data_IF_536970174203
#
_entry.id   IF_536970174203
#
_cell.length_a   1.000
_cell.length_b   1.000
_cell.length_c   1.000
_cell.angle_alpha   90.00
_cell.angle_beta   90.00
_cell.angle_gamma   90.00
#
_symmetry.space_group_name_H-M   'P 1'
#
loop_
_entity.id
_entity.type
_entity.pdbx_description
1 polymer ?
#
# COMPACT_ATOMS: atom_id res chain seq x y z
N UNK A 1 -58.56 -40.99 -23.95
CA UNK A 1 -58.61 -40.02 -24.46
C UNK A 1 -57.35 -39.71 -23.24
N UNK A 2 -55.86 -40.08 -23.17
CA UNK A 2 -55.38 -40.08 -22.32
C UNK A 2 -54.02 -38.67 -22.40
N UNK A 3 -54.11 -37.40 -21.76
CA UNK A 3 -53.84 -36.32 -22.00
C UNK A 3 -52.06 -36.26 -21.53
N UNK A 4 -51.05 -36.24 -22.18
CA UNK A 4 -49.57 -36.36 -21.61
C UNK A 4 -49.22 -35.01 -21.59
N UNK A 5 -48.98 -34.72 -20.14
CA UNK A 5 -48.30 -33.43 -19.93
C UNK A 5 -47.04 -33.46 -20.00
N UNK A 6 -46.60 -32.96 -20.81
CA UNK A 6 -45.01 -32.34 -21.42
C UNK A 6 -44.39 -31.27 -19.99
N UNK A 7 -43.40 -31.67 -19.86
CA UNK A 7 -42.45 -30.89 -18.89
C UNK A 7 -41.53 -30.56 -18.99
N UNK A 8 -41.32 -29.34 -20.03
CA UNK A 8 -40.30 -28.67 -20.13
C UNK A 8 -39.17 -28.16 -19.04
N UNK A 9 -38.48 -29.32 -19.00
CA UNK A 9 -36.97 -28.87 -17.80
C UNK A 9 -36.20 -27.83 -18.59
N UNK A 10 -36.60 -26.43 -18.71
CA UNK A 10 -35.90 -25.78 -18.81
C UNK A 10 -34.41 -25.48 -17.96
N UNK A 11 -33.64 -26.57 -18.93
CA UNK A 11 -31.94 -26.42 -17.98
C UNK A 11 -30.81 -24.65 -18.00
N UNK A 12 -31.33 -24.10 -16.89
CA UNK A 12 -30.43 -23.08 -16.53
C UNK A 12 -29.10 -23.39 -16.22
N UNK A 13 -28.79 -23.34 -17.59
CA UNK A 13 -26.69 -24.25 -17.11
C UNK A 13 -26.65 -22.28 -16.68
N UNK A 14 -26.44 -22.09 -14.62
CA UNK A 14 -25.55 -21.47 -14.53
C UNK A 14 -24.17 -21.85 -14.79
N UNK A 15 -23.77 -20.81 -15.70
CA UNK A 15 -22.44 -21.00 -15.72
C UNK A 15 -21.23 -19.95 -14.53
N UNK A 16 -21.48 -21.25 -13.63
CA UNK A 16 -20.19 -20.21 -12.57
C UNK A 16 -19.34 -20.02 -13.08
N UNK A 17 -18.95 -18.52 -12.59
CA UNK A 17 -17.80 -17.60 -12.91
C UNK A 17 -16.96 -19.38 -11.80
N UNK A 18 -16.14 -19.74 -13.31
CA UNK A 18 -14.83 -19.95 -12.83
C UNK A 18 -14.20 -19.47 -11.68
N UNK A 19 -13.98 -18.49 -10.24
CA UNK A 19 -12.99 -18.52 -9.59
C UNK A 19 -11.72 -19.15 -10.09
N UNK A 20 -10.92 -18.70 -10.49
CA UNK A 20 -9.47 -19.59 -10.62
C UNK A 20 -8.31 -19.12 -9.37
N UNK A 21 -9.20 -19.13 -7.82
CA UNK A 21 -8.40 -19.60 -7.07
C UNK A 21 -8.23 -21.34 -7.09
N UNK A 22 -6.41 -21.11 -7.96
CA UNK A 22 -5.85 -22.44 -7.73
C UNK A 22 -5.35 -22.94 -6.70
N UNK A 23 -5.96 -23.78 -5.79
CA UNK A 23 -5.33 -24.22 -4.82
C UNK A 23 -4.80 -23.58 -3.80
N UNK A 24 -5.73 -22.84 -3.39
CA UNK A 24 -5.71 -22.06 -1.58
C UNK A 24 -5.41 -23.34 -0.62
N UNK A 25 -4.33 -23.34 -0.12
CA UNK A 25 -3.87 -24.00 1.54
C UNK A 25 -3.97 -23.17 2.53
N UNK A 26 -4.57 -23.70 3.70
CA UNK A 26 -4.72 -23.25 4.61
C UNK A 26 -3.30 -22.64 5.17
N UNK A 27 -2.67 -21.47 5.75
CA UNK A 27 -1.31 -21.02 6.20
C UNK A 27 -1.78 -22.31 7.54
N UNK A 28 -0.44 -22.24 7.83
CA UNK A 28 0.08 -23.05 9.04
C UNK A 28 -0.21 -22.12 10.14
N UNK A 29 -1.11 -22.36 11.28
CA UNK A 29 -1.74 -21.37 11.49
C UNK A 29 -1.44 -21.93 13.54
N UNK A 30 -0.64 -20.95 14.09
CA UNK A 30 -0.48 -21.57 15.77
C UNK A 30 -1.13 -20.55 16.32
N UNK A 31 -1.37 -20.56 17.47
CA UNK A 31 -2.32 -19.92 18.41
C UNK A 31 -1.59 -19.57 19.72
N UNK A 32 -1.50 -17.86 19.77
CA UNK A 32 -1.21 -17.72 21.43
C UNK A 32 -1.86 -17.14 22.32
N UNK A 33 -1.53 -17.47 23.67
CA UNK A 33 -3.00 -16.78 24.79
C UNK A 33 -3.04 -15.37 24.45
N UNK A 34 -2.05 -14.84 24.17
CA UNK A 34 -2.36 -13.25 23.96
C UNK A 34 -3.49 -12.91 23.82
N UNK A 35 -4.17 -11.80 24.87
CA UNK A 35 -5.60 -11.49 24.07
C UNK A 35 -5.53 -9.90 23.53
N UNK A 36 -4.54 -9.14 22.72
CA UNK A 36 -3.66 -8.16 22.37
C UNK A 36 -4.39 -7.81 20.84
N UNK A 37 -6.00 -9.04 20.53
CA UNK A 37 -6.58 -9.43 19.21
C UNK A 37 -5.15 -9.02 18.00
N UNK A 38 -4.20 -10.03 17.85
CA UNK A 38 -3.17 -9.65 16.97
C UNK A 38 -3.28 -11.13 16.18
N UNK A 39 -3.03 -10.35 15.03
CA UNK A 39 -2.70 -11.58 14.09
C UNK A 39 -1.11 -11.23 13.30
N UNK A 40 -0.26 -12.44 13.45
CA UNK A 40 1.40 -11.95 13.03
C UNK A 40 1.72 -13.03 11.92
N UNK A 41 2.00 -12.31 10.88
CA UNK A 41 2.39 -12.56 9.62
C UNK A 41 3.52 -13.08 8.81
N UNK A 42 4.39 -14.05 9.22
CA UNK A 42 5.51 -13.90 8.59
C UNK A 42 6.18 -14.03 7.27
N UNK A 43 6.64 -13.59 6.52
CA UNK A 43 6.51 -13.62 5.15
C UNK A 43 8.62 -14.74 5.07
N UNK A 44 8.44 -15.66 4.29
CA UNK A 44 9.83 -16.33 4.30
C UNK A 44 10.07 -16.76 3.11
N UNK A 45 10.52 -15.79 1.86
CA UNK A 45 10.61 -16.65 0.14
C UNK A 45 9.13 -16.89 -0.17
N UNK A 46 8.97 -18.11 -0.43
CA UNK A 46 8.33 -18.49 -1.02
C UNK A 46 6.83 -18.79 -0.20
N UNK A 47 7.04 -18.97 1.11
CA UNK A 47 5.86 -18.83 2.19
C UNK A 47 5.45 -18.14 3.52
N UNK A 48 4.70 -18.51 4.30
CA UNK A 48 4.20 -17.69 4.59
C UNK A 48 3.57 -18.08 5.92
N UNK A 49 3.99 -17.80 7.55
CA UNK A 49 3.62 -18.57 8.41
C UNK A 49 2.32 -17.65 9.20
N UNK A 50 1.66 -18.32 10.09
CA UNK A 50 0.40 -17.26 11.25
C UNK A 50 0.70 -17.94 12.88
N UNK A 51 0.59 -16.56 13.08
CA UNK A 51 0.52 -16.60 14.84
C UNK A 51 -0.70 -15.88 15.09
N UNK A 52 -1.85 -16.15 15.41
CA UNK A 52 -3.20 -16.07 15.81
C UNK A 52 -3.55 -16.19 17.69
N UNK A 53 -3.83 -14.36 17.85
CA UNK A 53 -4.44 -14.58 19.44
C UNK A 53 -5.67 -15.53 19.49
N UNK A 54 -5.85 -16.37 20.48
CA UNK A 54 -6.41 -17.11 20.65
C UNK A 54 -7.78 -16.73 21.00
N UNK A 55 -8.28 -15.67 21.16
CA UNK A 55 -9.72 -14.89 21.53
C UNK A 55 -9.98 -14.62 20.30
N UNK A 56 -9.36 -14.37 19.06
CA UNK A 56 -9.98 -13.56 17.85
C UNK A 56 -10.11 -15.22 16.84
N UNK A 57 -9.78 -16.25 16.72
CA UNK A 57 -9.36 -17.30 16.03
C UNK A 57 -10.54 -17.44 15.50
N UNK A 58 -11.78 -17.27 16.21
CA UNK A 58 -13.01 -17.77 15.29
C UNK A 58 -13.48 -16.53 14.57
N UNK A 59 -12.74 -15.48 14.73
CA UNK A 59 -13.09 -14.17 14.07
C UNK A 59 -12.57 -13.32 12.57
N UNK A 60 -11.32 -14.52 12.01
CA UNK A 60 -10.38 -14.37 11.35
C UNK A 60 -10.51 -15.81 10.42
N UNK A 61 -10.37 -15.50 8.93
CA UNK A 61 -9.72 -16.67 8.38
C UNK A 61 -8.64 -16.41 7.29
N UNK A 62 -7.65 -17.40 7.18
CA UNK A 62 -6.94 -16.96 6.69
C UNK A 62 -6.19 -17.78 5.67
N UNK A 63 -6.11 -17.76 4.76
CA UNK A 63 -5.36 -18.98 3.35
C UNK A 63 -4.47 -18.04 2.94
N UNK A 64 -3.60 -18.81 1.94
CA UNK A 64 -2.46 -18.61 0.89
C UNK A 64 -2.26 -19.53 0.19
N UNK A 65 -1.95 -18.69 -1.15
CA UNK A 65 -1.04 -19.78 -2.14
C UNK A 65 0.36 -19.29 -2.45
N UNK A 66 1.21 -19.94 -2.02
CA UNK A 66 3.04 -19.45 -1.75
C UNK A 66 2.61 -18.99 -0.43
N UNK A 67 3.21 -17.25 -0.63
CA UNK A 67 2.90 -16.11 0.11
C UNK A 67 2.41 -14.70 -0.30
N UNK A 68 0.99 -15.48 -1.12
CA UNK A 68 0.04 -14.51 -1.59
C UNK A 68 -1.20 -15.13 -0.03
N UNK A 69 -1.20 -13.97 0.95
CA UNK A 69 -1.78 -14.42 1.74
C UNK A 69 -3.33 -13.70 1.69
N UNK A 70 -4.62 -14.24 1.69
CA UNK A 70 -5.71 -13.69 2.21
C UNK A 70 -6.49 -13.94 3.37
N UNK A 71 -6.86 -12.68 4.05
CA UNK A 71 -7.45 -12.54 5.70
C UNK A 71 -8.51 -12.30 5.11
N UNK A 72 -10.24 -12.83 5.66
CA UNK A 72 -11.11 -12.39 6.00
C UNK A 72 -11.69 -11.99 7.30
N UNK A 73 -12.17 -11.33 7.37
CA UNK A 73 -12.45 -11.12 8.92
C UNK A 73 -14.30 -11.48 9.13
N UNK A 74 -14.74 -12.14 9.86
CA UNK A 74 -15.61 -12.66 10.29
C UNK A 74 -16.80 -11.32 9.73
N UNK A 75 -18.25 -11.24 9.37
CA UNK A 75 -18.97 -10.15 9.44
C UNK A 75 -19.14 -9.95 11.26
N UNK A 76 -19.03 -10.44 11.98
CA UNK A 76 -19.36 -10.48 13.60
C UNK A 76 -18.03 -9.50 14.20
N UNK A 77 -17.18 -9.73 13.49
CA UNK A 77 -16.10 -8.26 14.21
C UNK A 77 -16.63 -6.67 14.22
N UNK A 78 -16.75 -6.33 15.54
CA UNK A 78 -17.57 -5.01 16.20
C UNK A 78 -17.02 -4.48 17.33
N UNK A 79 -18.33 -3.96 17.91
CA UNK A 79 -17.91 -3.49 19.14
C UNK A 79 -17.59 -4.06 20.11
N UNK A 80 -17.95 -5.17 20.41
CA UNK A 80 -17.91 -6.20 21.15
C UNK A 80 -16.28 -7.36 21.22
N UNK A 81 -15.90 -7.48 20.06
CA UNK A 81 -14.90 -7.97 19.38
C UNK A 81 -13.70 -7.15 19.59
N UNK A 82 -13.44 -5.89 19.18
CA UNK A 82 -12.58 -4.67 18.89
C UNK A 82 -11.95 -4.67 17.40
N UNK A 83 -11.47 -3.92 17.66
CA UNK A 83 -10.20 -4.08 16.89
C UNK A 83 -9.35 -4.79 16.22
N UNK A 84 -9.07 -5.53 14.95
CA UNK A 84 -8.49 -6.57 14.79
C UNK A 84 -6.86 -6.42 14.19
N UNK A 85 -5.77 -6.15 14.76
CA UNK A 85 -4.42 -5.93 14.87
C UNK A 85 -3.73 -6.73 13.52
N UNK A 86 -3.03 -6.50 12.42
CA UNK A 86 -2.44 -7.53 11.75
C UNK A 86 -0.61 -7.59 11.72
N UNK A 87 -0.02 -7.91 12.06
CA UNK A 87 1.72 -7.41 12.14
C UNK A 87 2.13 -7.96 11.16
N UNK A 88 2.75 -7.90 9.85
CA UNK A 88 3.69 -8.09 8.53
C UNK A 88 4.92 -8.08 8.42
N UNK A 89 5.70 -9.17 8.60
CA UNK A 89 6.90 -8.82 8.86
C UNK A 89 7.94 -9.92 7.80
N UNK A 90 9.64 -9.89 7.80
CA UNK A 90 9.81 -10.31 6.75
C UNK A 90 9.98 -10.45 5.27
N UNK A 91 10.39 -11.14 4.29
CA UNK A 91 10.88 -11.03 2.69
C UNK A 91 9.93 -11.89 1.50
N UNK A 92 9.47 -11.50 0.73
CA UNK A 92 8.75 -11.78 -0.23
C UNK A 92 8.89 -11.69 -1.59
N UNK A 93 9.76 -12.10 -2.91
CA UNK A 93 9.83 -11.38 -3.75
C UNK A 93 8.37 -11.84 -5.00
N UNK A 94 7.64 -12.76 -4.40
CA UNK A 94 6.36 -13.09 -5.19
C UNK A 94 5.14 -13.53 -3.91
N UNK A 95 4.75 -12.68 -3.19
CA UNK A 95 3.64 -12.54 -2.30
C UNK A 95 3.08 -11.04 -2.15
N UNK A 96 2.04 -11.62 -1.52
CA UNK A 96 1.13 -10.38 -1.23
C UNK A 96 0.05 -10.67 0.01
N UNK A 97 -0.16 -9.63 0.51
CA UNK A 97 -1.08 -9.16 1.83
C UNK A 97 -3.11 -8.68 1.00
N UNK A 98 -4.03 -9.62 1.16
CA UNK A 98 -5.38 -8.57 0.76
C UNK A 98 -6.21 -9.11 2.27
N UNK A 99 -6.80 -8.41 2.37
CA UNK A 99 -7.52 -8.28 3.70
C UNK A 99 -8.92 -7.84 3.51
N UNK A 100 -9.91 -8.43 3.52
CA UNK A 100 -11.56 -8.08 3.64
C UNK A 100 -12.19 -8.14 5.08
N UNK A 101 -12.60 -6.86 5.33
CA UNK A 101 -13.26 -6.81 6.76
C UNK A 101 -14.17 -5.46 6.52
N UNK A 102 -15.31 -5.56 7.71
CA UNK A 102 -16.08 -4.75 7.86
C UNK A 102 -16.33 -3.72 8.76
N UNK A 103 -15.02 -3.70 9.64
CA UNK A 103 -14.54 -2.91 11.25
C UNK A 103 -13.61 -2.72 10.86
N UNK A 104 -13.29 -1.49 11.31
CA UNK A 104 -11.76 -0.70 12.05
C UNK A 104 -10.59 -2.01 11.95
N UNK A 105 -9.69 -1.49 11.55
CA UNK A 105 -8.27 -2.92 11.59
C UNK A 105 -7.07 -1.45 11.83
N UNK A 106 -5.92 -2.28 11.97
CA UNK A 106 -4.69 -1.73 12.36
C UNK A 106 -3.38 -2.71 11.58
N UNK A 107 -2.70 -2.40 10.12
CA UNK A 107 -2.00 -3.09 9.10
C UNK A 107 -0.76 -2.51 9.91
N UNK A 108 -0.12 -3.26 10.59
CA UNK A 108 1.60 -3.08 11.02
C UNK A 108 2.58 -3.33 10.57
N UNK A 109 3.67 -3.09 9.95
CA UNK A 109 4.75 -3.01 9.27
C UNK A 109 5.69 -3.11 9.63
N UNK A 110 6.44 -4.11 10.31
CA UNK A 110 7.67 -4.91 10.58
C UNK A 110 9.10 -4.96 9.83
N UNK A 111 10.19 -4.51 9.41
CA UNK A 111 10.73 -4.66 8.85
C UNK A 111 10.46 -5.86 7.45
N UNK A 112 9.32 -5.52 6.68
CA UNK A 112 8.77 -5.95 5.49
C UNK A 112 9.36 -6.31 4.14
N UNK A 113 9.72 -6.72 3.42
CA UNK A 113 10.22 -6.40 1.62
C UNK A 113 9.28 -7.72 1.50
N UNK A 114 8.05 -6.82 0.65
CA UNK A 114 6.72 -7.35 -0.39
C UNK A 114 6.58 -7.28 -1.63
N UNK A 115 6.93 -7.67 -2.26
CA UNK A 115 6.83 -7.88 -3.84
C UNK A 115 6.20 -8.88 -4.50
N UNK A 116 4.93 -8.17 -5.00
CA UNK A 116 4.25 -8.76 -5.80
C UNK A 116 4.03 -8.80 -7.40
N UNK A 117 4.60 -9.65 -7.93
CA UNK A 117 4.89 -9.09 -9.42
C UNK A 117 3.92 -8.93 -10.42
N UNK A 118 2.55 -9.80 -10.32
CA UNK A 118 1.15 -10.06 -10.84
C UNK A 118 -0.18 -9.19 -10.11
N UNK A 119 0.60 -8.40 -9.29
CA UNK A 119 -0.56 -7.63 -8.28
C UNK A 119 -0.70 -6.55 -7.45
N UNK A 120 -1.40 -5.58 -6.59
CA UNK A 120 -0.23 -4.92 -5.42
C UNK A 120 0.26 -6.16 -4.48
N UNK A 121 1.13 -5.52 -4.09
CA UNK A 121 1.67 -5.64 -2.98
C UNK A 121 0.63 -5.83 -1.65
N UNK A 122 0.11 -4.81 -1.11
CA UNK A 122 -1.15 -4.59 -0.20
C UNK A 122 -2.22 -4.53 -0.71
N UNK A 123 -3.43 -5.36 -0.65
CA UNK A 123 -4.90 -5.02 -1.25
C UNK A 123 -6.26 -5.20 -0.06
N UNK A 124 -6.78 -3.93 0.61
CA UNK A 124 -7.57 -3.58 1.39
C UNK A 124 -8.63 -3.59 1.15
N UNK A 125 -9.81 -3.83 1.03
CA UNK A 125 -11.24 -4.44 0.63
C UNK A 125 -11.82 -4.41 1.92
N UNK A 126 -11.48 -3.62 2.64
CA UNK A 126 -12.33 -2.77 3.88
C UNK A 126 -12.63 -0.91 3.73
N UNK A 127 -14.26 -1.39 4.30
CA UNK A 127 -14.47 0.57 3.63
C UNK A 127 -14.76 0.77 4.78
N UNK A 128 -14.01 0.83 5.81
CA UNK A 128 -13.57 1.40 7.27
C UNK A 128 -12.15 1.78 7.46
N UNK A 129 -12.18 2.61 8.65
CA UNK A 129 -10.54 2.94 8.81
C UNK A 129 -9.25 1.77 9.01
N UNK A 130 -8.79 2.06 8.21
CA UNK A 130 -7.56 1.31 8.17
C UNK A 130 -6.14 2.04 8.93
N UNK A 131 -5.50 1.72 10.19
CA UNK A 131 -4.13 2.17 10.37
C UNK A 131 -2.75 1.81 9.76
N UNK A 132 -2.38 1.99 9.14
CA UNK A 132 -1.07 1.61 8.46
C UNK A 132 0.19 2.01 9.53
N UNK A 133 0.62 1.12 10.61
CA UNK A 133 1.06 1.26 11.55
C UNK A 133 2.78 0.90 11.42
N UNK A 134 3.59 2.01 10.47
CA UNK A 134 4.82 1.84 10.23
C UNK A 134 5.60 1.89 11.48
N UNK A 135 6.26 0.62 12.05
CA UNK A 135 6.60 0.22 13.37
C UNK A 135 8.26 1.39 13.68
N UNK A 136 8.36 1.25 14.79
CA UNK A 136 9.79 2.20 15.35
C UNK A 136 10.77 1.35 14.37
N UNK A 137 11.79 2.83 14.11
CA UNK A 137 13.27 1.83 13.39
C UNK A 137 12.80 0.80 12.86
N UNK A 138 11.97 0.34 11.99
CA UNK A 138 12.10 -0.73 10.99
C UNK A 138 11.84 0.24 9.35
N UNK A 139 12.94 -0.34 8.56
CA UNK A 139 12.26 -0.01 7.33
C UNK A 139 11.51 -1.00 5.97
N UNK A 140 11.00 -0.30 5.51
CA UNK A 140 9.99 -1.75 4.86
C UNK A 140 9.88 -0.97 3.30
N UNK A 141 9.60 -2.16 2.21
CA UNK A 141 9.53 -1.79 0.75
C UNK A 141 8.53 -2.76 0.56
N UNK A 142 7.75 -2.15 -0.63
CA UNK A 142 6.47 -2.62 -0.80
C UNK A 142 6.31 -2.15 -2.64
N UNK A 143 6.27 -3.64 -3.40
CA UNK A 143 6.94 -3.38 -4.58
C UNK A 143 5.55 -3.88 -5.54
N UNK A 144 4.76 -3.68 -6.57
CA UNK A 144 3.32 -4.39 -7.11
C UNK A 144 4.31 -4.54 -8.54
N UNK A 145 3.37 -5.64 -9.43
CA UNK A 145 3.84 -6.02 -10.67
C UNK A 145 3.67 -4.73 -11.87
N UNK A 146 4.03 -4.96 -12.58
CA UNK A 146 4.38 -4.45 -14.80
C UNK A 146 2.83 -4.70 -15.11
N UNK A 147 2.49 -5.74 -15.12
CA UNK A 147 0.81 -6.20 -15.71
C UNK A 147 -0.28 -6.77 -15.10
N UNK A 148 -1.43 -6.35 -15.81
CA UNK A 148 -2.49 -6.97 -15.10
C UNK A 148 -2.71 -8.90 -15.86
N UNK A 149 -2.47 -9.48 -15.54
CA UNK A 149 -3.14 -10.81 -16.05
C UNK A 149 -4.48 -11.02 -15.21
N UNK A 150 -4.82 -10.43 -14.41
CA UNK A 150 -5.94 -10.73 -13.95
C UNK A 150 -7.14 -8.92 -14.05
N UNK A 151 -7.05 -8.54 -13.29
CA UNK A 151 -7.82 -7.05 -12.54
C UNK A 151 -7.01 -5.95 -12.40
N UNK A 152 -7.20 -4.81 -13.11
CA UNK A 152 -6.56 -3.33 -12.77
C UNK A 152 -6.54 -3.10 -11.70
N UNK A 153 -5.40 -2.77 -10.80
CA UNK A 153 -5.45 -2.80 -9.43
C UNK A 153 -5.51 -0.87 -9.48
N UNK A 154 -5.03 0.06 -8.48
CA UNK A 154 -5.13 1.58 -8.29
C UNK A 154 -3.97 1.72 -8.01
N UNK A 155 -3.15 0.95 -6.81
CA UNK A 155 -1.94 0.81 -6.31
C UNK A 155 -1.36 0.35 -6.07
N UNK A 156 0.13 0.03 -5.64
CA UNK A 156 1.16 -0.82 -5.02
C UNK A 156 0.53 -0.80 -3.23
N UNK A 157 0.07 -0.09 -2.95
CA UNK A 157 -0.56 -0.20 -1.58
C UNK A 157 -2.21 0.11 -1.73
N UNK A 158 -3.24 -0.46 -1.86
CA UNK A 158 -4.37 -0.07 -1.84
C UNK A 158 -5.39 -0.47 -0.85
N UNK A 159 -6.46 0.61 -0.67
CA UNK A 159 -7.42 0.35 0.12
C UNK A 159 -9.09 1.36 -0.17
N UNK A 160 -10.10 0.40 0.00
CA UNK A 160 -11.31 0.69 -0.29
C UNK A 160 -11.87 1.79 0.95
N UNK A 161 -11.24 1.85 2.10
CA UNK A 161 -11.83 2.56 3.45
C UNK A 161 -10.46 4.22 2.95
N UNK A 162 -10.31 4.49 4.73
CA UNK A 162 -9.56 5.60 4.77
C UNK A 162 -8.66 5.30 4.73
N UNK A 163 -7.25 5.49 4.86
CA UNK A 163 -6.05 4.87 5.39
C UNK A 163 -5.44 6.38 6.46
N UNK A 164 -4.71 5.69 7.50
CA UNK A 164 -4.31 6.19 8.27
C UNK A 164 -2.73 6.02 8.45
N UNK A 165 -1.63 6.74 7.96
CA UNK A 165 -0.18 6.33 8.36
C UNK A 165 0.12 6.94 9.61
N UNK A 166 0.74 5.71 10.39
CA UNK A 166 1.01 6.42 11.54
C UNK A 166 2.35 5.55 11.95
N UNK A 167 3.09 5.84 12.84
CA UNK A 167 4.93 5.44 13.84
C UNK A 167 5.92 5.78 13.40
N UNK A 168 6.92 5.51 13.74
CA UNK A 168 8.40 6.37 13.47
C UNK A 168 9.05 5.06 12.90
N UNK A 169 8.97 4.33 11.90
CA UNK A 169 9.47 3.63 10.95
C UNK A 169 9.43 4.52 9.28
N UNK A 170 10.01 4.00 8.53
CA UNK A 170 10.19 4.07 6.63
C UNK A 170 9.55 3.09 6.16
N UNK A 171 8.54 3.47 5.12
CA UNK A 171 8.20 2.89 4.13
C UNK A 171 8.33 3.35 2.84
N UNK A 172 9.23 2.32 2.15
CA UNK A 172 9.04 2.60 0.81
C UNK A 172 8.32 2.09 -0.03
N UNK A 173 7.36 2.77 -1.15
CA UNK A 173 7.09 2.34 -2.15
C UNK A 173 7.05 1.99 -3.95
N UNK A 174 7.33 1.23 -4.49
CA UNK A 174 7.37 1.00 -5.85
C UNK A 174 6.48 0.38 -6.63
N UNK A 175 5.27 1.51 -7.17
CA UNK A 175 4.11 1.50 -7.81
C UNK A 175 4.44 1.21 -9.65
N UNK A 176 4.75 0.19 -9.81
CA UNK A 176 4.66 -0.14 -11.30
C UNK A 176 4.04 -0.21 -11.97
N UNK A 177 2.81 -0.23 -11.59
CA UNK A 177 1.39 -0.30 -12.46
C UNK A 177 0.63 0.58 -12.87
N UNK A 178 0.16 1.46 -11.75
CA UNK A 178 -0.66 2.95 -11.18
C UNK A 178 -0.07 3.78 -10.55
N UNK A 179 -1.12 3.98 -9.45
CA UNK A 179 -0.25 5.12 -8.16
C UNK A 179 0.56 4.04 -7.40
N UNK A 180 1.06 4.64 -6.55
CA UNK A 180 2.14 3.92 -5.27
C UNK A 180 1.26 3.53 -4.36
N UNK A 181 0.35 4.37 -4.00
CA UNK A 181 -0.43 4.89 -3.03
C UNK A 181 -1.83 4.88 -3.47
N UNK A 182 -2.69 4.44 -3.12
CA UNK A 182 -4.36 4.58 -3.47
C UNK A 182 -5.13 4.33 -2.47
N UNK A 183 -5.34 5.35 -1.70
CA UNK A 183 -6.91 5.42 -1.36
C UNK A 183 -8.20 5.47 -1.46
N UNK A 184 -9.26 4.90 -1.66
CA UNK A 184 -10.90 5.26 -2.31
C UNK A 184 -11.77 6.61 -1.58
N UNK A 185 -11.17 6.98 -0.06
CA UNK A 185 -11.42 7.82 0.84
C UNK A 185 -10.42 8.30 1.34
N UNK A 186 -10.37 9.27 2.22
CA UNK A 186 -9.45 10.18 2.72
C UNK A 186 -8.02 9.23 3.21
N UNK A 187 -7.01 10.31 3.69
CA UNK A 187 -5.57 9.65 3.79
C UNK A 187 -5.25 10.90 5.20
N UNK A 188 -5.04 10.12 5.47
CA UNK A 188 -3.61 11.01 6.99
C UNK A 188 -2.61 10.55 7.06
N UNK A 189 -1.50 11.50 7.72
CA UNK A 189 0.03 11.14 8.08
C UNK A 189 0.39 11.54 9.37
N UNK A 190 1.15 10.65 9.64
CA UNK A 190 1.42 10.92 11.10
C UNK A 190 2.72 10.32 11.80
N UNK A 191 4.13 11.30 12.04
CA UNK A 191 5.15 10.85 12.67
C UNK A 191 6.07 9.85 11.72
N UNK A 192 5.57 8.62 10.53
CA UNK A 192 6.09 8.21 9.79
C UNK A 192 6.81 8.77 8.76
N UNK A 193 7.91 7.73 8.16
CA UNK A 193 8.53 8.48 6.59
C UNK A 193 7.75 7.68 6.09
N UNK A 194 7.37 8.55 4.46
CA UNK A 194 6.89 7.42 3.76
C UNK A 194 7.56 7.94 2.25
N UNK A 195 8.57 7.58 1.51
CA UNK A 195 9.43 7.73 0.41
C UNK A 195 8.79 6.51 -0.50
N UNK A 196 7.86 7.73 -1.97
CA UNK A 196 7.80 7.12 -3.04
C UNK A 196 8.71 7.22 -3.98
N UNK A 197 9.11 5.93 -4.43
CA UNK A 197 10.56 6.17 -5.45
C UNK A 197 9.93 5.60 -6.71
N UNK A 198 8.72 4.99 -7.03
CA UNK A 198 8.16 5.22 -8.61
C UNK A 198 6.52 4.74 -8.48
N UNK A 199 5.98 5.86 -9.21
CA UNK A 199 5.02 5.13 -9.48
C UNK A 199 4.31 5.83 -10.85
N UNK A 200 3.57 5.11 -11.83
CA UNK A 200 3.35 5.09 -13.07
C UNK A 200 2.73 6.42 -13.33
N UNK A 201 1.76 6.32 -12.71
CA UNK A 201 0.30 7.46 -12.17
C UNK A 201 0.35 8.14 -11.02
N UNK A 202 -0.16 8.95 -10.16
CA UNK A 202 0.48 9.36 -9.30
C UNK A 202 1.10 8.88 -7.65
N UNK A 203 1.95 9.56 -7.11
CA UNK A 203 2.29 8.46 -5.79
C UNK A 203 1.73 8.63 -5.03
N UNK A 204 0.66 9.46 -4.58
CA UNK A 204 -0.22 9.15 -3.98
C UNK A 204 -1.35 9.88 -4.12
N UNK A 205 -2.60 9.04 -4.52
CA UNK A 205 -4.01 9.02 -4.73
C UNK A 205 -4.99 8.65 -3.85
N UNK A 206 -5.80 9.73 -3.24
CA UNK A 206 -7.28 9.59 -2.62
C UNK A 206 -8.29 10.39 -2.26
N UNK A 207 -9.31 10.39 -2.38
CA UNK A 207 -10.51 10.95 -2.18
C UNK A 207 -10.69 11.55 -0.83
N UNK A 208 -11.77 12.14 -0.96
CA UNK A 208 -12.55 13.06 0.14
C UNK A 208 -11.63 14.03 0.41
N UNK A 209 -10.31 13.50 1.37
CA UNK A 209 -9.29 14.97 1.88
C UNK A 209 -7.97 14.21 2.27
N UNK A 210 -6.90 15.11 1.84
CA UNK A 210 -5.51 14.59 2.38
C UNK A 210 -5.11 15.60 3.54
N UNK A 211 -4.77 14.43 4.50
CA UNK A 211 -3.86 15.83 5.84
C UNK A 211 -2.69 15.03 6.52
N UNK A 212 -1.61 15.91 6.21
CA UNK A 212 -0.31 16.01 7.08
C UNK A 212 0.02 16.65 8.17
N UNK A 213 -0.34 15.81 9.38
CA UNK A 213 0.04 16.15 10.84
C UNK A 213 1.39 16.66 10.83
N UNK A 214 2.26 15.30 10.83
CA UNK A 214 3.41 15.24 10.80
C UNK A 214 4.40 14.22 10.26
N UNK A 215 5.62 14.30 10.41
CA UNK A 215 6.40 12.99 9.68
C UNK A 215 7.06 13.72 8.34
N UNK A 216 7.68 12.57 7.40
CA UNK A 216 8.08 12.43 6.12
C UNK A 216 7.54 12.42 5.09
N UNK A 217 7.33 12.90 4.00
CA UNK A 217 6.79 12.07 2.71
C UNK A 217 7.51 12.82 1.43
N UNK A 218 8.30 11.74 1.12
CA UNK A 218 9.07 11.87 -0.22
C UNK A 218 8.18 11.41 -1.55
N UNK A 219 8.69 12.20 -2.36
CA UNK A 219 8.25 11.56 -4.06
C UNK A 219 8.38 12.29 -4.53
N UNK A 220 9.46 10.82 -5.60
CA UNK A 220 10.49 11.51 -6.46
C UNK A 220 10.52 10.23 -7.49
N UNK A 221 9.73 9.53 -8.11
CA UNK A 221 9.25 8.46 -9.45
C UNK A 221 8.28 8.84 -9.55
N UNK A 222 7.10 9.92 -9.63
CA UNK A 222 5.91 9.67 -10.01
C UNK A 222 5.81 9.75 -11.60
N UNK A 223 4.79 9.49 -12.41
CA UNK A 223 4.58 9.90 -13.87
C UNK A 223 3.88 11.07 -13.96
N UNK A 224 2.77 11.52 -13.10
CA UNK A 224 1.56 12.14 -12.92
C UNK A 224 1.81 13.15 -11.84
N UNK A 225 0.68 13.41 -11.10
CA UNK A 225 0.41 13.90 -9.87
C UNK A 225 1.15 13.42 -8.36
N UNK A 226 2.12 14.29 -7.86
CA UNK A 226 3.09 14.32 -6.81
C UNK A 226 1.66 13.57 -5.67
N UNK A 227 1.06 14.30 -5.29
CA UNK A 227 -0.22 14.15 -4.42
C UNK A 227 -1.68 14.36 -5.15
N UNK A 228 -2.76 13.49 -5.68
CA UNK A 228 -3.97 14.06 -5.95
C UNK A 228 -5.20 13.32 -5.19
N UNK A 229 -5.76 14.58 -4.90
CA UNK A 229 -6.89 14.71 -3.98
C UNK A 229 -8.51 14.84 -4.92
N UNK A 230 -9.15 13.84 -4.62
CA UNK A 230 -10.01 13.84 -5.47
C UNK A 230 -11.63 14.13 -4.68
N UNK A 231 -12.85 13.89 -5.57
CA UNK A 231 -14.19 13.56 -4.54
C UNK A 231 -14.40 12.75 -4.30
N UNK A 232 -14.70 11.15 -3.72
CA UNK A 232 -15.41 10.38 -3.60
C UNK A 232 -16.97 10.27 -4.20
N UNK A 233 -17.23 9.70 -5.16
CA UNK A 233 -18.23 9.78 -6.22
C UNK A 233 -19.79 9.21 -5.26
N UNK A 234 -21.30 9.62 -5.15
CA UNK A 234 -21.73 9.52 -4.69
C UNK A 234 -21.87 9.64 -3.43
N UNK A 235 -20.70 10.50 -2.71
CA UNK A 235 -20.31 11.34 -1.47
C UNK A 235 -20.76 12.20 -0.95
N UNK A 236 -21.85 12.78 -0.11
CA UNK A 236 -22.51 13.92 -0.14
C UNK A 236 -21.60 14.68 1.54
N UNK A 237 -21.26 13.42 2.12
CA UNK A 237 -20.56 14.14 3.45
C UNK A 237 -20.03 15.55 3.88
N UNK A 238 -20.19 16.11 4.75
CA UNK A 238 -18.89 17.21 4.88
C UNK A 238 -17.61 16.71 4.66
N UNK A 239 -17.17 15.40 4.67
CA UNK A 239 -15.79 15.21 4.60
C UNK A 239 -15.16 15.09 3.15
N UNK A 240 -16.14 14.89 2.32
CA UNK A 240 -15.84 14.60 0.74
C UNK A 240 -15.78 16.51 0.54
N UNK A 241 -14.66 16.78 0.80
CA UNK A 241 -14.36 18.28 -0.09
C UNK A 241 -12.77 17.93 -0.77
N UNK A 242 -12.41 17.00 -1.52
CA UNK A 242 -11.01 17.29 -2.47
C UNK A 242 -9.48 18.31 -1.32
N UNK A 243 -10.01 18.23 -0.26
CA UNK A 243 -8.96 19.42 0.41
C UNK A 243 -7.64 18.68 0.19
N UNK A 244 -6.23 19.14 0.33
CA UNK A 244 -5.18 19.03 0.92
C UNK A 244 -5.12 19.99 1.85
N UNK A 245 -4.54 19.63 2.73
CA UNK A 245 -4.37 20.55 4.24
C UNK A 245 -2.83 19.53 4.57
N UNK A 246 -1.96 20.56 5.52
CA UNK A 246 -0.42 20.55 6.32
C UNK A 246 -0.75 21.07 7.29
N UNK A 247 -0.86 20.18 8.60
CA UNK A 247 -0.64 21.09 10.00
C UNK A 247 0.40 21.05 10.42
N UNK A 248 0.99 20.21 9.52
CA UNK A 248 2.81 19.91 10.03
C UNK A 248 3.67 19.03 9.41
N UNK A 249 4.91 18.54 9.51
CA UNK A 249 5.85 17.66 8.70
C UNK A 249 6.09 18.25 7.49
N UNK A 250 6.58 17.65 6.61
CA UNK A 250 7.54 17.92 5.57
C UNK A 250 6.79 16.75 4.41
N UNK A 251 6.42 17.59 3.12
CA UNK A 251 6.31 16.67 1.81
C UNK A 251 7.15 17.66 1.02
N UNK A 252 8.03 16.77 0.43
CA UNK A 252 8.90 16.85 -0.52
C UNK A 252 8.68 15.92 -1.81
N UNK A 253 7.99 16.80 -2.80
CA UNK A 253 7.88 16.27 -4.42
C UNK A 253 9.01 16.69 -5.70
N UNK A 254 9.35 15.74 -6.51
CA UNK A 254 10.39 15.63 -7.71
C UNK A 254 9.56 16.36 -8.37
N UNK A 255 9.42 17.44 -9.24
CA UNK A 255 8.65 17.47 -10.20
C UNK A 255 9.00 16.84 -11.41
N UNK A 256 10.18 16.15 -11.26
CA UNK A 256 10.80 15.79 -12.85
C UNK A 256 10.30 14.42 -13.55
N UNK A 257 8.67 14.41 -13.20
CA UNK A 257 7.78 13.57 -14.68
C UNK A 257 6.94 14.12 -15.27
N UNK A 258 6.91 13.74 -16.44
CA UNK A 258 5.80 14.10 -16.96
C UNK A 258 4.67 15.33 -16.91
N UNK A 259 3.44 15.27 -17.19
CA UNK A 259 2.10 16.65 -17.31
C UNK A 259 1.90 16.93 -16.12
N UNK A 260 1.95 16.17 -14.93
CA UNK A 260 1.56 15.97 -13.62
C UNK A 260 1.98 17.39 -12.50
N UNK A 261 0.96 17.94 -11.36
CA UNK A 261 1.53 18.70 -10.93
C UNK A 261 2.67 18.23 -9.46
N UNK A 262 2.63 18.90 -8.65
CA UNK A 262 3.15 18.58 -7.59
C UNK A 262 2.05 17.94 -6.32
N UNK A 263 0.78 19.00 -6.45
CA UNK A 263 -0.77 18.44 -5.73
C UNK A 263 -1.40 19.23 -6.44
N UNK A 264 -2.39 18.42 -6.59
CA UNK A 264 -3.54 18.32 -7.23
C UNK A 264 -5.12 17.89 -6.67
N UNK A 265 -5.48 19.17 -5.95
CA UNK A 265 -6.10 18.63 -5.40
C UNK A 265 -7.62 20.08 -5.29
N UNK A 266 -8.64 18.80 -5.72
CA UNK A 266 -9.94 19.57 -6.04
C UNK A 266 -10.80 20.55 -5.63
N UNK A 267 -10.25 20.57 -3.84
CA UNK A 267 -10.87 21.48 -2.69
C UNK A 267 -9.36 22.65 -2.14
N UNK A 268 -10.09 23.15 -1.05
CA UNK A 268 -9.32 23.92 -0.85
C UNK A 268 -7.58 23.28 -0.55
N UNK A 269 -6.47 23.89 -0.56
CA UNK A 269 -5.56 23.68 -0.39
C UNK A 269 -4.39 24.46 1.03
N UNK A 270 -4.17 24.08 1.95
CA UNK A 270 -3.75 24.59 2.96
C UNK A 270 -2.43 24.36 3.20
N UNK A 271 -1.11 24.92 3.96
CA UNK A 271 -0.09 24.81 4.52
C UNK A 271 0.17 25.36 5.51
N UNK A 272 0.36 25.31 6.53
CA UNK A 272 0.47 25.72 8.05
C UNK A 272 1.34 25.71 7.90
N UNK A 273 2.08 27.41 8.75
CA UNK A 273 3.59 27.86 8.77
C UNK A 273 4.60 26.99 9.66
N UNK A 274 3.81 26.13 10.37
CA UNK A 274 4.74 24.55 10.51
C UNK A 274 5.25 23.85 10.19
N UNK A 275 4.80 23.70 9.16
CA UNK A 275 4.72 22.43 7.87
C UNK A 275 5.87 22.72 6.41
N UNK A 276 6.16 22.22 5.56
CA UNK A 276 7.24 22.75 4.64
C UNK A 276 6.58 21.85 3.40
N UNK A 277 6.37 22.34 2.91
CA UNK A 277 5.61 21.52 1.35
C UNK A 277 7.43 22.25 0.44
N UNK A 278 7.69 21.08 0.00
CA UNK A 278 8.89 21.26 -1.22
C UNK A 278 8.57 20.55 -2.73
N UNK A 279 7.88 21.47 -3.67
CA UNK A 279 7.42 21.26 -4.84
C UNK A 279 8.36 21.20 -6.08
N UNK A 280 9.75 21.17 -5.51
CA UNK A 280 11.11 21.16 -6.52
C UNK A 280 12.13 20.65 -5.90
N UNK A 281 11.76 19.73 -5.46
CA UNK A 281 12.80 19.07 -4.32
C UNK A 281 13.50 17.51 -5.68
N UNK A 282 14.67 18.00 -5.30
CA UNK A 282 15.73 17.24 -5.52
C UNK A 282 16.35 15.85 -5.35
N UNK A 283 15.83 14.68 -5.02
CA UNK A 283 16.69 13.74 -3.92
C UNK A 283 18.00 13.70 -3.25
N UNK A 284 18.79 14.12 -2.87
CA UNK A 284 20.16 14.27 -2.76
C UNK A 284 20.77 12.71 -2.59
N UNK A 285 21.80 12.21 -3.60
CA UNK A 285 22.05 11.02 -3.54
C UNK A 285 23.10 10.34 -1.71
N UNK A 286 22.68 11.21 -1.27
CA UNK A 286 23.57 11.16 0.04
C UNK A 286 23.42 10.06 1.17
N UNK A 287 22.11 9.19 0.87
CA UNK A 287 21.64 8.37 1.35
C UNK A 287 21.47 6.77 0.97
N UNK A 288 21.90 6.59 0.07
CA UNK A 288 21.82 5.21 -0.68
C UNK A 288 23.55 4.33 0.33
N UNK A 289 23.00 3.45 1.13
CA UNK A 289 23.60 2.73 1.29
C UNK A 289 23.78 1.55 0.44
N UNK A 290 24.45 1.84 -0.54
CA UNK A 290 24.65 0.65 -1.72
C UNK A 290 25.16 -0.81 -0.81
N UNK A 291 24.43 -1.63 -0.39
CA UNK A 291 25.06 -3.13 0.14
C UNK A 291 25.91 -3.49 -1.01
N UNK A 292 26.92 -3.06 -1.73
CA UNK A 292 27.62 -3.40 -2.97
C UNK A 292 27.13 -3.26 -4.02
N UNK A 293 25.86 -2.90 -4.67
CA UNK A 293 25.68 -2.90 -5.90
C UNK A 293 25.63 -1.24 -6.41
N UNK A 294 25.81 -0.99 -7.89
CA UNK A 294 26.02 0.10 -8.24
C UNK A 294 24.46 0.83 -8.27
N UNK A 295 24.36 1.79 -7.87
CA UNK A 295 23.19 2.96 -8.31
C UNK A 295 23.35 3.77 -8.91
N UNK A 296 22.69 4.09 -10.05
CA UNK A 296 22.28 5.33 -11.16
C UNK A 296 21.54 6.41 -10.39
N UNK A 297 22.65 7.24 -9.92
CA UNK A 297 22.05 8.52 -9.64
C UNK A 297 21.79 9.91 -10.67
N UNK A 298 20.85 10.84 -10.89
CA UNK A 298 20.99 12.21 -11.38
C UNK A 298 21.15 13.38 -10.56
N UNK A 299 22.31 13.82 -10.99
CA UNK A 299 22.91 14.88 -10.13
C UNK A 299 23.18 16.26 -11.03
N UNK A 300 22.49 17.03 -10.87
CA UNK A 300 22.76 18.59 -11.67
C UNK A 300 22.66 18.24 -13.36
N UNK A 301 21.33 17.64 -13.67
CA UNK A 301 21.44 17.53 -15.00
C UNK A 301 22.30 16.24 -15.76
N UNK A 302 23.09 15.25 -14.79
CA UNK A 302 24.35 14.45 -15.28
C UNK A 302 23.46 13.28 -14.44
N UNK A 303 24.01 12.14 -15.42
CA UNK A 303 23.70 10.36 -14.51
C UNK A 303 24.91 9.92 -14.19
N UNK A 304 24.96 9.91 -12.85
CA UNK A 304 25.91 9.40 -12.31
C UNK A 304 26.23 7.94 -11.74
N UNK A 305 26.90 7.33 -11.47
CA UNK A 305 27.00 6.18 -10.91
C UNK A 305 27.67 5.99 -9.32
N UNK A 306 27.03 5.36 -8.13
CA UNK A 306 27.85 5.34 -7.44
C UNK A 306 27.69 3.89 -6.78
N UNK A 307 28.93 3.41 -6.54
CA UNK A 307 29.45 1.91 -6.24
C UNK A 307 30.76 2.13 -4.89
N UNK A 308 30.18 1.23 -3.84
CA UNK A 308 30.70 1.59 -2.76
C UNK A 308 31.43 2.76 -2.50
N UNK A 309 30.60 3.58 -2.16
CA UNK A 309 30.16 4.93 -2.31
C UNK A 309 31.38 5.95 -2.41
N UNK A 310 31.94 5.28 -3.58
CA UNK A 310 32.49 6.42 -4.89
C UNK A 310 31.80 6.77 -6.25
N UNK A 311 31.85 7.81 -6.64
CA UNK A 311 31.01 8.29 -7.58
C UNK A 311 32.01 8.05 -8.93
N UNK A 312 31.36 7.66 -9.83
CA UNK A 312 31.67 7.35 -11.62
C UNK A 312 30.50 7.59 -12.46
N UNK A 313 31.72 8.53 -13.84
CA UNK A 313 30.38 8.96 -14.93
C UNK A 313 29.92 7.95 -15.17
N UNK A 314 28.88 7.95 -16.37
CA UNK A 314 28.30 6.52 -16.78
C UNK A 314 29.57 5.53 -17.79
N UNK A 315 30.12 6.52 -18.11
CA UNK A 315 31.57 5.61 -18.91
C UNK A 315 32.42 5.16 -17.80
N UNK A 316 32.22 4.83 -16.22
CA UNK A 316 33.30 4.61 -15.58
C UNK A 316 34.53 4.89 -14.85
N UNK A 317 34.59 6.29 -15.46
CA UNK A 317 35.53 7.25 -14.69
C UNK A 317 35.01 7.77 -13.56
N UNK A 318 36.20 7.76 -12.32
CA UNK A 318 35.77 8.23 -11.13
C UNK A 318 36.04 9.47 -10.88
N UNK A 319 34.74 9.72 -10.65
CA UNK A 319 34.74 11.82 -10.09
C UNK A 319 35.32 11.72 -8.88
N UNK A 320 36.46 12.39 -8.80
CA UNK A 320 37.12 12.88 -7.71
C UNK A 320 36.41 14.04 -6.60
N UNK A 321 35.62 13.89 -5.65
CA UNK A 321 35.23 14.77 -4.89
C UNK A 321 36.23 15.96 -4.33
#
# INVERSE_FOLDING_TARGET
>A
MKNILFFLIVCISLTSCKDSHANSVEVPVTYTNDTTNMVYLTYSGTSVSAVVCENIKNYVTITSTGSHVRVIQSPNVGLSTGEIGYELTGTSENGSFYMEGAYKSTVGLRALTLTNPNGPAIDIQNGKRVEISIKRDTENTLTDGTSTAVDAWKGCLQCKGHVEFKGYGTLNVYGNYANAIWSKEYMTVRNCTINVLKAVKDGINCNQYFTMESGVVNISGQGDDGISVGLKNNDTSAENTGSFTMTGGTININPSGASGTAVNALGNQSVASSATLNTSWTQSASNVSDGGKSVKVLREGQVLIIRNGRTYTPNGNLINN
#
